data_IF_610045340588
#
_entry.id   IF_610045340588
#
_cell.length_a   1.000
_cell.length_b   1.000
_cell.length_c   1.000
_cell.angle_alpha   90.00
_cell.angle_beta   90.00
_cell.angle_gamma   90.00
#
_symmetry.space_group_name_H-M   'P 1'
#
loop_
_entity.id
_entity.type
_entity.pdbx_description
1 polymer ?
#
# COMPACT_ATOMS: atom_id res chain seq x y z
N UNK A 1 -36.27 -23.24 -19.33
CA UNK A 1 -35.93 -24.18 -18.33
C UNK A 1 -34.14 -24.19 -18.07
N UNK A 2 -33.66 -22.96 -17.56
CA UNK A 2 -32.45 -22.84 -17.09
C UNK A 2 -32.15 -23.37 -15.97
N UNK A 3 -30.90 -24.01 -15.71
CA UNK A 3 -30.40 -24.56 -14.29
C UNK A 3 -29.00 -25.47 -14.16
N UNK A 4 -28.46 -24.88 -13.90
CA UNK A 4 -26.71 -25.17 -13.95
C UNK A 4 -27.26 -25.99 -12.34
N UNK A 5 -25.34 -27.05 -12.50
CA UNK A 5 -25.10 -26.74 -11.34
C UNK A 5 -23.77 -27.04 -11.21
N UNK A 6 -22.74 -26.08 -10.71
CA UNK A 6 -21.35 -26.53 -10.19
C UNK A 6 -20.98 -27.14 -9.33
N UNK A 7 -19.83 -28.13 -8.80
CA UNK A 7 -19.58 -28.38 -7.99
C UNK A 7 -17.95 -28.17 -8.20
N UNK A 8 -17.25 -26.95 -7.28
CA UNK A 8 -16.19 -27.59 -6.34
C UNK A 8 -15.21 -27.70 -6.27
N UNK A 9 -14.21 -27.07 -6.19
CA UNK A 9 -13.19 -27.11 -5.30
C UNK A 9 -11.86 -28.74 -5.73
N UNK A 10 -11.08 -28.52 -6.40
CA UNK A 10 -9.58 -29.56 -6.40
C UNK A 10 -8.70 -28.33 -6.09
N UNK A 11 -7.88 -28.11 -5.03
CA UNK A 11 -6.61 -28.05 -4.19
C UNK A 11 -5.41 -28.77 -4.92
N UNK A 12 -4.92 -28.67 -6.19
CA UNK A 12 -4.02 -29.53 -6.92
C UNK A 12 -2.63 -27.73 -6.82
N UNK A 13 -1.98 -27.98 -5.50
CA UNK A 13 -0.76 -27.63 -5.39
C UNK A 13 0.11 -28.83 -6.33
N UNK A 14 0.88 -28.65 -6.86
CA UNK A 14 2.29 -29.06 -7.50
C UNK A 14 3.57 -28.27 -6.74
N UNK A 15 4.42 -29.49 -6.14
CA UNK A 15 5.75 -29.06 -5.75
C UNK A 15 6.05 -28.39 -6.84
N UNK A 16 7.10 -27.11 -6.20
CA UNK A 16 7.90 -26.58 -7.15
C UNK A 16 8.39 -25.51 -6.66
N UNK A 17 10.08 -25.65 -6.48
CA UNK A 17 11.10 -23.87 -5.97
C UNK A 17 10.15 -23.32 -4.72
N UNK A 18 11.10 -23.64 -3.98
CA UNK A 18 11.89 -22.36 -2.92
C UNK A 18 12.82 -22.00 -3.60
N UNK A 19 12.28 -21.06 -4.71
CA UNK A 19 13.80 -20.48 -5.80
C UNK A 19 13.38 -19.06 -5.27
N UNK A 20 13.52 -18.35 -4.13
CA UNK A 20 13.64 -17.55 -3.98
C UNK A 20 14.98 -16.49 -3.77
N UNK A 21 15.21 -16.31 -5.48
CA UNK A 21 16.50 -15.87 -5.52
C UNK A 21 16.53 -14.33 -6.97
N UNK A 22 14.75 -13.74 -6.23
CA UNK A 22 14.93 -12.71 -7.30
C UNK A 22 14.21 -11.72 -6.01
N UNK A 23 14.50 -10.63 -6.09
CA UNK A 23 14.28 -9.47 -4.90
C UNK A 23 12.70 -9.38 -5.84
N UNK A 24 11.61 -9.76 -4.30
CA UNK A 24 10.37 -9.45 -4.78
C UNK A 24 10.39 -7.53 -4.63
N UNK A 25 10.32 -7.00 -5.71
CA UNK A 25 10.34 -5.97 -5.72
C UNK A 25 8.74 -5.34 -5.25
N UNK A 26 7.27 -6.15 -6.00
CA UNK A 26 6.06 -5.73 -5.78
C UNK A 26 6.09 -5.93 -3.98
N UNK A 27 6.43 -6.96 -3.46
CA UNK A 27 6.75 -7.11 -2.40
C UNK A 27 6.97 -6.00 -1.14
N UNK A 28 8.09 -5.75 -2.14
CA UNK A 28 8.73 -4.56 -1.23
C UNK A 28 8.11 -2.97 -1.30
N UNK A 29 7.16 -2.75 -2.18
CA UNK A 29 6.21 -1.73 -2.81
C UNK A 29 4.82 -1.80 -1.65
N UNK A 30 4.40 -3.13 -2.01
CA UNK A 30 3.33 -3.09 -0.83
C UNK A 30 3.42 -2.86 0.50
N UNK A 31 4.56 -3.40 0.88
CA UNK A 31 4.64 -3.53 2.50
C UNK A 31 5.19 -2.01 2.59
N UNK A 32 5.92 -1.06 1.82
CA UNK A 32 5.81 0.36 1.93
C UNK A 32 4.68 0.96 2.05
N UNK A 33 3.29 0.61 1.50
CA UNK A 33 2.11 1.41 1.34
C UNK A 33 1.31 0.75 2.53
N UNK A 34 1.46 0.29 2.92
CA UNK A 34 0.58 -0.94 4.27
C UNK A 34 1.47 -0.01 5.28
N UNK A 35 2.43 -0.09 5.62
CA UNK A 35 3.65 0.72 6.88
C UNK A 35 2.93 2.10 6.90
N UNK A 36 3.23 2.84 5.47
CA UNK A 36 2.34 4.21 6.05
C UNK A 36 0.91 4.48 6.10
N UNK A 37 0.31 3.39 5.50
CA UNK A 37 -1.09 3.61 5.87
C UNK A 37 -1.48 3.55 7.41
N UNK A 38 -0.71 2.23 8.09
CA UNK A 38 -0.66 1.76 9.35
C UNK A 38 -0.64 3.71 10.57
N UNK A 39 0.52 4.16 9.70
CA UNK A 39 1.10 5.51 10.45
C UNK A 39 0.31 6.46 10.43
N UNK A 40 -0.67 6.96 9.05
CA UNK A 40 -2.06 7.88 8.85
C UNK A 40 -2.32 6.99 10.22
N UNK A 41 -3.27 5.70 10.05
CA UNK A 41 -4.07 5.80 11.13
C UNK A 41 -3.73 5.70 12.49
N UNK A 42 -1.94 5.74 13.09
CA UNK A 42 -1.95 6.39 13.74
C UNK A 42 -2.37 7.72 14.18
N UNK A 43 -2.26 8.48 13.13
CA UNK A 43 -2.23 9.85 13.61
C UNK A 43 -4.18 10.19 14.45
N UNK A 44 -4.81 9.62 13.22
CA UNK A 44 -6.41 9.47 13.61
C UNK A 44 -6.46 8.96 15.26
N UNK A 45 -5.79 8.21 15.62
CA UNK A 45 -5.83 7.26 16.89
C UNK A 45 -5.50 8.44 18.05
N UNK A 46 -4.01 9.16 17.76
CA UNK A 46 -3.31 10.17 18.80
C UNK A 46 -4.39 11.56 19.08
N UNK A 47 -4.95 11.58 17.78
CA UNK A 47 -6.19 13.06 17.76
C UNK A 47 -6.85 12.41 18.28
N UNK A 48 -7.53 11.22 18.70
CA UNK A 48 -8.73 10.92 19.35
C UNK A 48 -9.80 10.68 18.44
N UNK A 49 -9.75 10.74 16.70
CA UNK A 49 -10.49 10.35 16.15
C UNK A 49 -10.65 9.56 15.65
N UNK A 50 -12.03 8.81 15.39
CA UNK A 50 -12.59 8.01 14.63
C UNK A 50 -11.69 7.06 13.57
N UNK A 51 -10.82 6.03 13.67
CA UNK A 51 -9.92 5.59 12.22
C UNK A 51 -11.06 5.32 11.33
N UNK A 52 -11.23 5.76 9.86
CA UNK A 52 -11.44 5.72 8.79
C UNK A 52 -11.13 4.45 8.48
N UNK A 53 -12.08 3.59 7.90
CA UNK A 53 -12.54 2.17 7.05
C UNK A 53 -12.03 2.56 5.37
N UNK A 54 -10.54 3.17 5.33
CA UNK A 54 -10.51 3.54 4.00
C UNK A 54 -8.73 2.90 3.98
N UNK A 55 -8.62 2.72 2.76
CA UNK A 55 -6.90 1.95 2.25
C UNK A 55 -6.39 2.91 1.43
N UNK A 56 -7.07 4.22 1.17
CA UNK A 56 -6.34 5.23 0.16
C UNK A 56 -5.77 6.28 1.14
N UNK A 57 -4.28 6.10 0.96
CA UNK A 57 -3.54 7.10 1.24
C UNK A 57 -3.88 8.73 1.40
N UNK A 58 -4.12 8.73 -0.17
CA UNK A 58 -4.50 9.91 -0.15
C UNK A 58 -5.93 10.27 0.36
N UNK A 59 -6.94 9.68 0.50
CA UNK A 59 -7.71 9.88 1.37
C UNK A 59 -7.93 10.29 2.86
N UNK A 60 -6.94 9.67 3.65
CA UNK A 60 -6.16 9.60 5.04
C UNK A 60 -5.86 10.82 4.59
N UNK A 61 -4.50 10.97 3.73
CA UNK A 61 -3.87 12.64 4.04
C UNK A 61 -5.23 13.90 3.71
N UNK A 62 -5.90 13.63 3.02
CA UNK A 62 -7.11 14.39 2.81
C UNK A 62 -7.70 15.11 3.99
N UNK A 63 -8.08 13.56 5.07
CA UNK A 63 -9.00 13.98 5.92
C UNK A 63 -8.42 14.27 7.20
N UNK A 64 -6.75 14.07 7.14
CA UNK A 64 -5.93 14.85 8.29
C UNK A 64 -5.38 16.32 7.75
N UNK A 65 -5.51 16.39 6.58
CA UNK A 65 -5.22 18.01 6.39
C UNK A 65 -6.37 18.76 6.66
N UNK A 66 -7.86 18.25 6.89
CA UNK A 66 -8.39 19.54 7.83
C UNK A 66 -8.36 20.07 8.59
N UNK A 67 -7.38 19.23 9.67
CA UNK A 67 -6.96 19.66 10.89
C UNK A 67 -5.52 20.20 11.03
N UNK A 68 -4.74 19.48 10.37
CA UNK A 68 -3.32 20.16 10.24
C UNK A 68 -3.44 20.19 8.43
N UNK A 69 -2.76 21.11 7.88
CA UNK A 69 -2.45 21.14 6.10
C UNK A 69 -1.51 21.35 6.08
N UNK A 70 -0.21 20.92 7.35
CA UNK A 70 1.07 19.76 6.82
C UNK A 70 1.35 18.69 6.49
N UNK A 71 0.07 18.10 6.22
CA UNK A 71 0.29 16.95 5.57
C UNK A 71 0.17 16.55 4.09
N UNK A 72 -0.18 18.25 3.62
CA UNK A 72 -0.16 18.40 2.11
C UNK A 72 0.89 18.17 1.63
N UNK A 73 2.57 18.64 2.30
CA UNK A 73 3.46 18.50 2.28
C UNK A 73 3.89 17.12 1.74
N UNK A 74 3.12 15.86 2.08
CA UNK A 74 3.61 14.57 1.84
C UNK A 74 2.38 13.84 0.98
N UNK A 75 1.63 14.70 0.44
CA UNK A 75 0.84 13.87 -0.59
C UNK A 75 1.30 13.80 -1.93
N UNK A 76 2.08 14.04 -2.61
CA UNK A 76 3.01 13.35 -3.70
C UNK A 76 3.53 12.71 -3.44
N UNK A 77 4.42 12.26 -1.93
CA UNK A 77 4.79 11.14 -2.12
C UNK A 77 3.84 9.50 -1.38
N UNK A 78 2.92 9.85 -1.30
CA UNK A 78 1.16 8.99 -1.03
C UNK A 78 0.99 9.01 -1.86
N UNK A 79 0.86 9.56 -3.71
CA UNK A 79 0.41 9.33 -4.29
C UNK A 79 1.68 8.84 -5.72
N UNK A 80 2.70 8.50 -5.09
CA UNK A 80 4.16 8.12 -5.35
C UNK A 80 3.46 6.29 -5.58
N UNK A 81 3.04 6.11 -4.21
CA UNK A 81 2.47 5.16 -3.77
C UNK A 81 2.10 4.28 -3.91
N UNK A 82 0.72 5.01 -4.32
CA UNK A 82 -0.40 4.22 -4.69
C UNK A 82 0.04 4.31 -6.17
N UNK A 83 0.19 5.08 -7.01
CA UNK A 83 0.56 4.57 -8.42
C UNK A 83 1.51 2.76 -8.61
N UNK A 84 2.24 3.20 -7.59
CA UNK A 84 3.20 1.90 -7.21
C UNK A 84 2.02 0.37 -7.05
N UNK A 85 1.15 0.62 -5.94
CA UNK A 85 0.22 -0.28 -5.78
C UNK A 85 -0.75 -0.47 -7.34
N UNK A 86 -1.17 -0.15 -7.85
CA UNK A 86 -1.75 -0.10 -8.49
C UNK A 86 -1.12 -0.69 -9.74
N UNK A 87 0.22 -0.88 -10.12
CA UNK A 87 0.59 -1.67 -10.94
C UNK A 87 1.01 -2.83 -10.90
N UNK A 88 0.72 -3.36 -9.52
CA UNK A 88 1.06 -5.15 -9.08
C UNK A 88 -0.23 -5.76 -9.60
N UNK A 89 -1.10 -5.10 -10.02
CA UNK A 89 -2.48 -5.66 -10.30
C UNK A 89 -2.67 -6.47 -12.29
N UNK A 90 -1.51 -5.76 -12.34
CA UNK A 90 -1.70 -6.19 -13.85
C UNK A 90 -0.17 -7.37 -14.14
N UNK A 91 -0.94 -8.71 -14.70
CA UNK A 91 0.04 -9.64 -14.91
C UNK A 91 1.11 -9.18 -15.78
N UNK A 92 2.09 -8.55 -16.05
CA UNK A 92 3.33 -8.12 -16.75
C UNK A 92 3.93 -6.90 -16.45
N UNK A 93 3.08 -6.42 -15.46
CA UNK A 93 3.86 -5.18 -14.55
C UNK A 93 4.74 -5.78 -13.23
N UNK A 94 5.90 -5.31 -13.36
CA UNK A 94 6.77 -6.04 -12.38
C UNK A 94 7.56 -4.49 -11.76
N UNK A 95 7.48 -4.03 -10.89
CA UNK A 95 8.33 -3.05 -10.15
C UNK A 95 9.94 -3.75 -10.48
N UNK A 96 10.48 -2.21 -10.78
CA UNK A 96 11.71 -2.41 -11.27
C UNK A 96 12.46 -2.25 -9.72
N UNK A 97 13.56 -2.37 -9.20
CA UNK A 97 14.60 -2.01 -8.58
C UNK A 97 14.58 -0.55 -8.17
N UNK A 98 14.25 0.54 -9.50
CA UNK A 98 14.85 1.83 -9.11
C UNK A 98 13.33 2.53 -8.34
N UNK A 99 12.45 1.52 -8.50
CA UNK A 99 10.65 2.19 -8.30
C UNK A 99 10.22 1.53 -6.84
N UNK A 100 11.13 0.75 -6.83
CA UNK A 100 11.25 0.00 -4.72
C UNK A 100 11.80 0.32 -4.24
N UNK A 101 13.17 1.27 -4.24
CA UNK A 101 14.00 2.34 -3.70
C UNK A 101 12.71 3.71 -3.67
N UNK A 102 12.73 3.60 -5.04
CA UNK A 102 11.61 5.20 -4.94
C UNK A 102 10.52 5.05 -4.13
N UNK A 103 9.86 4.00 -3.87
CA UNK A 103 8.78 3.62 -3.38
C UNK A 103 9.34 3.53 -1.54
N UNK A 104 10.25 3.47 -1.31
CA UNK A 104 10.89 2.86 0.21
C UNK A 104 11.48 4.78 0.20
N UNK A 105 12.17 4.92 -0.24
CA UNK A 105 12.32 6.45 0.07
C UNK A 105 11.06 7.40 0.51
N UNK A 106 10.05 7.09 -0.25
CA UNK A 106 8.90 8.34 -0.32
C UNK A 106 8.32 7.53 1.35
N UNK A 107 7.87 6.52 1.43
CA UNK A 107 7.50 6.08 2.74
C UNK A 107 8.70 6.06 3.93
N UNK A 108 9.91 5.99 4.00
CA UNK A 108 10.62 6.76 5.04
C UNK A 108 10.25 8.37 4.90
N UNK A 109 10.05 9.28 4.06
CA UNK A 109 9.97 10.35 3.99
C UNK A 109 8.57 10.65 4.99
N UNK A 110 7.29 9.96 4.39
CA UNK A 110 6.30 10.01 5.34
C UNK A 110 5.96 9.78 6.56
N UNK A 111 6.31 8.54 6.46
CA UNK A 111 6.69 7.79 8.33
C UNK A 111 7.60 9.07 9.01
N UNK A 112 8.66 9.61 8.61
CA UNK A 112 9.47 10.65 9.35
C UNK A 112 9.16 11.92 9.48
N UNK A 113 8.16 12.13 8.53
CA UNK A 113 7.31 13.21 9.02
C UNK A 113 6.04 13.46 9.92
N UNK A 114 5.62 12.44 10.16
CA UNK A 114 4.39 11.63 10.57
C UNK A 114 5.02 11.82 12.53
N UNK A 115 6.35 11.07 12.43
CA UNK A 115 7.03 10.74 13.73
C UNK A 115 7.37 12.52 14.11
N UNK A 116 7.67 13.35 13.89
CA UNK A 116 8.19 14.78 14.10
C UNK A 116 7.19 15.67 14.49
N UNK A 117 6.12 15.58 13.67
CA UNK A 117 4.71 16.20 14.38
C UNK A 117 4.16 15.65 14.84
#
# INVERSE_FOLDING_TARGET
MNGSPKPRQTCLLPDGNIGRKNPNFDAVCFHAQQAVEKYLKAVFQESGAMIPRVHSLIELLALISTNDASFLLIQGNANVLEGYAVQFRYPGMSADRSEAKQALAAAERLCSFVRIN
#
